data_IF_371049452510
#
_entry.id   IF_371049452510
#
_cell.length_a   1.000
_cell.length_b   1.000
_cell.length_c   1.000
_cell.angle_alpha   90.00
_cell.angle_beta   90.00
_cell.angle_gamma   90.00
#
_symmetry.space_group_name_H-M   'P 1'
#
loop_
_entity.id
_entity.type
_entity.pdbx_description
1 polymer ?
#
# COMPACT_ATOMS: atom_id res chain seq x y z
N UNK A 1 10.50 14.97 17.76
CA UNK A 1 10.53 14.29 16.34
C UNK A 1 10.63 14.76 15.22
N UNK A 2 11.60 15.34 14.18
CA UNK A 2 10.82 15.85 12.95
C UNK A 2 11.19 15.13 11.46
N UNK A 3 11.31 14.21 11.25
CA UNK A 3 11.77 12.89 10.55
C UNK A 3 11.11 12.01 10.70
N UNK A 4 10.21 11.49 9.58
CA UNK A 4 9.16 10.55 9.78
C UNK A 4 9.69 9.45 8.88
N UNK A 5 10.57 9.48 7.93
CA UNK A 5 11.03 8.34 7.10
C UNK A 5 11.39 6.71 7.79
N UNK A 6 11.41 6.88 8.93
CA UNK A 6 11.73 5.48 9.50
C UNK A 6 10.09 4.95 10.24
N UNK A 7 9.22 5.60 10.27
CA UNK A 7 7.79 5.60 11.13
C UNK A 7 7.27 4.62 9.95
N UNK A 8 6.40 3.60 10.54
CA UNK A 8 5.65 2.69 10.27
C UNK A 8 4.55 3.15 9.22
N UNK A 9 3.87 3.26 8.11
CA UNK A 9 3.01 4.13 7.15
C UNK A 9 2.26 2.97 6.78
N UNK A 10 1.07 3.30 6.09
CA UNK A 10 0.73 2.60 4.87
C UNK A 10 0.67 3.26 3.75
N UNK A 11 0.29 2.69 2.81
CA UNK A 11 0.76 3.32 0.61
C UNK A 11 0.43 4.48 0.78
N UNK A 12 -0.28 5.11 1.37
CA UNK A 12 -1.35 6.67 1.69
C UNK A 12 -0.84 7.93 2.30
N UNK A 13 0.19 7.23 2.94
CA UNK A 13 0.96 8.69 3.70
C UNK A 13 2.65 8.66 2.71
N UNK A 14 2.97 9.84 2.57
CA UNK A 14 4.67 10.44 1.96
C UNK A 14 5.06 10.83 2.73
N UNK A 15 6.03 9.96 3.72
CA UNK A 15 7.14 10.25 4.33
C UNK A 15 8.99 10.11 4.25
N UNK A 16 8.68 9.71 2.76
CA UNK A 16 10.34 9.47 2.05
C UNK A 16 10.33 10.06 1.52
N UNK A 17 9.89 10.99 0.95
CA UNK A 17 10.54 12.30 -0.12
C UNK A 17 10.85 13.70 0.83
N UNK A 18 10.50 13.79 2.26
CA UNK A 18 10.51 15.01 2.93
C UNK A 18 11.12 14.42 4.38
N UNK A 19 11.20 15.10 5.05
CA UNK A 19 11.18 14.83 7.01
C UNK A 19 9.55 14.90 7.24
N UNK A 20 9.16 15.67 6.97
CA UNK A 20 7.74 15.94 7.05
C UNK A 20 7.05 14.84 6.80
N UNK A 21 5.09 14.14 7.42
CA UNK A 21 4.79 13.07 6.76
C UNK A 21 3.10 14.34 5.89
N UNK A 22 3.05 13.75 5.19
CA UNK A 22 1.69 14.25 4.33
C UNK A 22 0.93 12.88 3.36
N UNK A 23 -0.12 13.15 3.03
CA UNK A 23 -1.03 11.69 2.47
C UNK A 23 -0.15 11.88 1.03
N UNK A 24 0.03 10.66 0.53
CA UNK A 24 0.76 10.35 -0.96
C UNK A 24 0.22 11.35 -2.41
N UNK A 25 0.84 11.53 -2.94
CA UNK A 25 0.39 12.72 -4.07
C UNK A 25 -0.20 11.59 -5.27
N UNK A 26 -0.19 10.31 -5.18
CA UNK A 26 -1.07 9.37 -5.98
C UNK A 26 -1.12 8.38 -5.32
N UNK A 27 -2.57 8.02 -6.28
CA UNK A 27 -3.24 7.05 -5.30
C UNK A 27 -3.93 5.89 -6.71
N UNK A 28 -3.58 4.62 -6.37
CA UNK A 28 -3.37 3.51 -6.83
C UNK A 28 -4.78 2.59 -6.55
N UNK A 29 -5.92 2.42 -7.42
CA UNK A 29 -7.26 2.00 -7.50
C UNK A 29 -6.86 0.65 -8.12
N UNK A 30 -6.99 -0.56 -7.51
CA UNK A 30 -7.36 -2.14 -7.99
C UNK A 30 -8.24 -2.56 -7.42
N UNK A 31 -9.15 -3.58 -8.41
CA UNK A 31 -10.21 -4.38 -7.98
C UNK A 31 -9.51 -5.64 -7.72
N UNK A 32 -8.48 -6.15 -8.84
CA UNK A 32 -7.77 -7.25 -9.02
C UNK A 32 -7.25 -7.71 -7.96
N UNK A 33 -6.68 -8.70 -7.57
CA UNK A 33 -5.53 -9.20 -6.32
C UNK A 33 -3.65 -9.55 -7.04
N UNK A 34 -3.65 -9.33 -8.13
CA UNK A 34 -2.39 -9.36 -9.24
C UNK A 34 -2.15 -10.96 -9.83
N UNK A 35 -3.41 -12.21 -9.60
CA UNK A 35 -3.30 -13.32 -9.91
C UNK A 35 -2.98 -13.42 -11.55
N UNK A 36 -1.81 -12.88 -12.29
CA UNK A 36 -2.16 -13.40 -13.84
C UNK A 36 -2.43 -15.06 -14.02
N UNK A 37 -2.97 -15.47 -14.22
CA UNK A 37 -3.37 -16.58 -15.18
C UNK A 37 -3.12 -16.65 -16.37
N UNK A 38 -2.96 -15.58 -16.71
CA UNK A 38 -2.76 -15.45 -18.50
C UNK A 38 -4.26 -15.98 -18.98
N UNK A 39 -5.12 -15.65 -18.16
CA UNK A 39 -6.54 -15.83 -19.07
C UNK A 39 -7.18 -14.77 -19.65
N UNK A 40 -6.91 -14.77 -20.91
CA UNK A 40 -6.98 -13.41 -21.79
C UNK A 40 -8.61 -13.60 -22.13
N UNK A 41 -9.35 -12.63 -22.33
CA UNK A 41 -10.09 -12.48 -22.91
C UNK A 41 -10.51 -11.24 -24.45
N UNK A 42 -9.91 -12.01 -25.61
CA UNK A 42 -10.11 -11.33 -26.68
C UNK A 42 -11.71 -10.84 -26.87
N UNK A 43 -11.63 -9.50 -27.57
CA UNK A 43 -12.97 -8.67 -27.29
C UNK A 43 -13.49 -8.48 -29.13
N UNK A 44 -14.45 -9.29 -29.32
CA UNK A 44 -14.89 -9.13 -30.98
C UNK A 44 -15.63 -7.67 -31.01
N UNK A 45 -15.93 -7.40 -32.31
CA UNK A 45 -16.84 -6.19 -32.91
C UNK A 45 -17.92 -5.87 -32.00
N UNK A 46 -18.76 -6.44 -31.39
CA UNK A 46 -19.79 -6.26 -30.32
C UNK A 46 -19.45 -6.17 -29.21
N UNK A 47 -18.58 -7.17 -28.92
CA UNK A 47 -18.00 -7.63 -27.50
C UNK A 47 -17.69 -5.41 -27.00
N UNK A 48 -17.79 -5.63 -25.38
CA UNK A 48 -17.08 -4.43 -24.83
C UNK A 48 -17.06 -5.08 -23.32
N UNK A 49 -16.05 -4.44 -22.73
CA UNK A 49 -15.65 -5.09 -21.64
C UNK A 49 -15.52 -3.46 -20.27
N UNK A 50 -15.95 -3.74 -19.68
CA UNK A 50 -16.39 -2.82 -18.40
C UNK A 50 -15.40 -2.82 -17.19
N UNK A 51 -15.06 -1.83 -16.44
CA UNK A 51 -13.96 -1.89 -15.24
C UNK A 51 -14.53 -0.25 -14.81
N UNK A 52 -15.31 -0.95 -13.70
CA UNK A 52 -15.58 0.42 -12.71
C UNK A 52 -14.68 0.55 -11.24
N UNK A 53 -14.26 2.20 -11.29
CA UNK A 53 -13.70 2.63 -10.47
C UNK A 53 -14.08 3.36 -9.42
N UNK A 54 -14.11 3.40 -7.90
CA UNK A 54 -15.27 4.59 -7.34
C UNK A 54 -13.84 5.83 -6.59
N UNK A 55 -13.81 6.80 -7.89
CA UNK A 55 -12.82 7.58 -7.48
C UNK A 55 -13.39 8.40 -6.54
N UNK A 56 -12.42 9.30 -5.36
CA UNK A 56 -12.55 9.76 -4.22
C UNK A 56 -12.46 11.16 -4.08
N UNK A 57 -12.60 11.86 -5.18
CA UNK A 57 -12.33 12.77 -5.48
C UNK A 57 -12.31 13.57 -6.89
N UNK A 58 -12.96 14.58 -7.33
CA UNK A 58 -13.29 15.15 -9.00
C UNK A 58 -11.76 16.19 -8.93
N UNK A 59 -11.15 16.70 -7.92
CA UNK A 59 -10.24 17.11 -8.32
C UNK A 59 -8.42 16.29 -8.85
N UNK A 60 -8.85 15.68 -9.16
CA UNK A 60 -7.33 14.80 -9.50
C UNK A 60 -6.59 15.93 -10.42
N UNK A 61 -5.12 15.80 -10.64
CA UNK A 61 -4.94 16.63 -11.62
C UNK A 61 -4.23 16.00 -13.19
N UNK A 62 -4.57 14.14 -13.15
CA UNK A 62 -4.22 13.63 -14.50
C UNK A 62 -4.70 12.27 -13.31
N UNK A 63 -5.36 11.06 -14.83
CA UNK A 63 -5.06 9.69 -14.10
C UNK A 63 -4.40 8.61 -15.63
N UNK A 64 -3.92 7.93 -15.09
CA UNK A 64 -3.38 6.77 -15.68
C UNK A 64 -3.93 5.83 -15.57
N UNK A 65 -4.74 5.13 -17.00
CA UNK A 65 -5.19 3.77 -16.91
C UNK A 65 -3.95 2.88 -17.45
N UNK A 66 -3.81 1.61 -16.20
CA UNK A 66 -3.07 0.70 -16.59
C UNK A 66 -3.24 -0.68 -16.49
N UNK A 67 -3.58 -1.61 -17.67
CA UNK A 67 -4.22 -2.75 -17.71
C UNK A 67 -2.63 -3.27 -18.36
N UNK A 68 -2.48 -4.85 -17.87
CA UNK A 68 -2.02 -5.93 -18.41
C UNK A 68 -2.08 -6.43 -19.51
N UNK A 69 -1.07 -6.86 -20.13
CA UNK A 69 -0.94 -7.14 -21.68
C UNK A 69 0.01 -8.24 -22.10
N UNK A 70 0.86 -8.94 -21.15
CA UNK A 70 2.20 -9.85 -21.19
C UNK A 70 1.69 -10.75 -22.23
N UNK A 71 2.57 -11.13 -22.90
CA UNK A 71 2.24 -12.15 -24.17
C UNK A 71 1.79 -11.81 -25.14
N UNK A 72 1.16 -10.81 -25.62
CA UNK A 72 0.61 -9.64 -26.95
C UNK A 72 1.28 -9.66 -27.40
N UNK A 73 1.57 -9.65 -28.44
CA UNK A 73 2.58 -9.76 -29.72
C UNK A 73 2.95 -7.83 -29.65
N UNK A 74 3.99 -7.64 -29.67
CA UNK A 74 4.64 -6.27 -29.55
C UNK A 74 4.48 -5.51 -31.58
N UNK A 75 4.29 -6.62 -32.30
CA UNK A 75 4.35 -6.22 -33.81
C UNK A 75 3.18 -6.08 -34.29
N UNK A 76 1.75 -6.39 -33.50
CA UNK A 76 0.34 -6.74 -33.47
C UNK A 76 0.01 -5.19 -32.70
N UNK A 77 -0.66 -4.44 -33.75
CA UNK A 77 -1.33 -2.98 -33.40
C UNK A 77 -2.89 -3.62 -33.01
N UNK A 78 -2.96 -4.01 -32.17
CA UNK A 78 -4.32 -4.19 -31.65
C UNK A 78 -4.90 -2.79 -31.00
N UNK A 79 -5.84 -2.54 -31.53
CA UNK A 79 -5.67 -0.81 -31.42
C UNK A 79 -7.36 -1.00 -30.72
N UNK A 80 -7.15 -1.04 -29.50
CA UNK A 80 -7.57 -0.85 -27.78
C UNK A 80 -8.35 0.25 -27.96
N UNK A 81 -9.44 0.56 -28.07
CA UNK A 81 -10.22 1.59 -27.73
C UNK A 81 -10.89 2.04 -26.51
N UNK A 82 -10.96 3.33 -25.86
CA UNK A 82 -11.73 3.04 -24.28
C UNK A 82 -12.65 4.33 -24.55
N UNK A 83 -13.49 4.26 -23.89
CA UNK A 83 -14.35 4.79 -23.14
C UNK A 83 -14.51 5.25 -21.81
N UNK A 84 -13.78 6.32 -21.00
CA UNK A 84 -13.87 6.74 -19.89
C UNK A 84 -15.22 7.58 -19.51
N UNK A 85 -16.13 6.97 -19.08
CA UNK A 85 -17.38 8.04 -18.58
C UNK A 85 -17.80 8.32 -20.23
N UNK A 86 -17.68 7.73 -21.20
CA UNK A 86 -18.36 8.23 -22.39
C UNK A 86 -17.21 8.92 -23.42
N UNK A 87 -15.76 9.15 -22.72
CA UNK A 87 -15.57 10.09 -23.28
C UNK A 87 -14.25 9.07 -24.18
N UNK A 88 -14.44 9.08 -25.66
CA UNK A 88 -13.61 8.01 -26.33
C UNK A 88 -12.09 9.04 -26.28
N UNK A 89 -10.91 7.93 -26.14
CA UNK A 89 -9.71 7.84 -25.82
C UNK A 89 -8.98 6.21 -26.85
N UNK A 90 -8.44 6.62 -28.34
CA UNK A 90 -7.89 5.91 -29.28
C UNK A 90 -6.40 5.58 -28.11
N UNK A 91 -6.03 4.13 -27.96
CA UNK A 91 -4.77 3.35 -27.26
C UNK A 91 -4.33 3.01 -28.54
N UNK A 92 -2.89 3.28 -28.67
CA UNK A 92 -2.35 2.36 -29.53
C UNK A 92 -1.13 1.61 -28.51
N UNK A 93 -1.39 0.63 -28.82
CA UNK A 93 -0.34 0.21 -27.55
C UNK A 93 1.16 0.12 -27.51
N UNK A 94 1.82 0.45 -26.64
CA UNK A 94 2.65 0.79 -27.15
C UNK A 94 3.97 -0.07 -26.53
N UNK A 95 5.19 -0.63 -27.88
CA UNK A 95 6.19 -1.51 -27.85
C UNK A 95 6.61 -1.19 -26.73
N UNK A 96 7.42 -0.29 -26.05
CA UNK A 96 7.95 -0.30 -24.78
C UNK A 96 6.78 -0.23 -23.41
N UNK A 97 7.09 -1.69 -22.95
CA UNK A 97 5.81 -1.68 -21.71
C UNK A 97 6.51 -1.26 -20.56
N UNK A 98 5.91 -0.93 -19.45
CA UNK A 98 6.20 -0.75 -18.01
C UNK A 98 7.39 -1.64 -17.84
N UNK A 99 9.11 -0.64 -17.45
CA UNK A 99 10.01 -1.62 -17.06
C UNK A 99 9.73 -1.84 -15.57
N UNK A 100 9.62 -3.36 -16.00
CA UNK A 100 9.96 -4.11 -14.60
C UNK A 100 10.87 -4.24 -14.02
N UNK A 101 11.15 -5.38 -12.61
CA UNK A 101 12.11 -5.17 -11.92
C UNK A 101 13.86 -5.85 -12.75
N UNK A 102 15.23 -5.46 -12.72
CA UNK A 102 16.23 -6.13 -13.59
C UNK A 102 16.07 -6.16 -15.41
N UNK A 103 15.60 -4.98 -15.64
CA UNK A 103 15.18 -4.69 -17.14
C UNK A 103 14.22 -5.56 -17.56
N UNK A 104 13.39 -6.18 -17.40
CA UNK A 104 12.60 -6.97 -17.43
C UNK A 104 11.47 -6.62 -17.74
N UNK A 105 10.39 -6.48 -18.53
CA UNK A 105 9.08 -6.28 -19.07
C UNK A 105 8.16 -6.07 -18.06
N UNK A 106 7.34 -5.52 -17.78
CA UNK A 106 6.38 -5.95 -15.93
C UNK A 106 4.94 -6.48 -16.07
N UNK A 107 5.20 -6.70 -17.90
CA UNK A 107 3.61 -6.98 -18.60
C UNK A 107 2.41 -5.92 -18.53
N UNK A 108 3.09 -5.13 -18.10
CA UNK A 108 1.92 -3.51 -18.08
C UNK A 108 1.69 -2.93 -18.84
N UNK A 109 0.98 -2.33 -19.94
CA UNK A 109 1.05 -1.03 -20.46
C UNK A 109 -0.10 0.15 -19.83
N UNK A 110 0.33 1.40 -20.02
CA UNK A 110 -0.27 2.16 -20.00
C UNK A 110 -1.19 3.52 -20.55
N UNK A 111 -1.78 4.47 -20.59
CA UNK A 111 -2.60 5.55 -20.94
C UNK A 111 -2.70 6.43 -20.04
N UNK A 112 -2.11 7.77 -20.36
CA UNK A 112 -2.41 8.53 -19.84
C UNK A 112 -4.29 9.40 -20.24
N UNK A 113 -4.92 9.71 -19.30
CA UNK A 113 -6.65 10.17 -18.90
C UNK A 113 -6.43 12.01 -19.14
N UNK A 114 -6.77 12.30 -19.23
CA UNK A 114 -7.67 13.57 -19.05
C UNK A 114 -8.31 13.36 -17.41
N UNK A 115 -8.25 14.57 -16.37
CA UNK A 115 -9.00 14.55 -15.17
C UNK A 115 -10.08 14.95 -15.67
N UNK A 116 -10.09 15.70 -16.23
CA UNK A 116 -11.91 15.81 -16.96
C UNK A 116 -12.78 14.74 -16.68
N UNK A 117 -12.25 13.87 -17.21
CA UNK A 117 -12.93 12.21 -17.51
C UNK A 117 -13.26 11.83 -16.74
N UNK A 118 -13.28 11.91 -15.26
CA UNK A 118 -13.33 11.53 -14.40
C UNK A 118 -14.07 12.70 -13.10
N UNK A 119 -15.14 11.77 -12.34
CA UNK A 119 -15.57 12.41 -11.53
C UNK A 119 -15.33 11.97 -10.45
N UNK A 120 -15.91 12.48 -9.42
CA UNK A 120 -16.51 11.87 -8.14
C UNK A 120 -17.11 10.46 -7.84
N UNK A 121 -16.99 9.63 -6.72
CA UNK A 121 -17.67 8.75 -6.84
C UNK A 121 -17.75 7.30 -8.11
N UNK A 122 -18.40 6.55 -8.49
CA UNK A 122 -18.55 5.57 -9.58
C UNK A 122 -18.34 6.21 -10.74
N UNK A 123 -16.84 5.41 -11.31
CA UNK A 123 -16.29 5.55 -13.20
C UNK A 123 -16.64 4.57 -13.30
N UNK A 124 -16.82 4.62 -15.24
CA UNK A 124 -16.81 3.40 -15.83
C UNK A 124 -15.95 3.73 -16.77
N UNK A 125 -15.24 2.21 -16.95
CA UNK A 125 -13.70 2.68 -18.45
C UNK A 125 -14.17 1.58 -19.27
N UNK A 126 -14.79 1.59 -20.04
CA UNK A 126 -14.97 0.82 -21.19
C UNK A 126 -14.21 0.25 -22.63
N UNK A 127 -13.97 -1.04 -22.19
CA UNK A 127 -12.48 -1.31 -23.33
C UNK A 127 -13.34 -2.15 -24.64
N UNK A 128 -13.06 -1.66 -26.14
CA UNK A 128 -13.31 -2.37 -27.07
C UNK A 128 -12.40 -2.36 -27.94
N UNK A 129 -12.27 -3.95 -28.72
CA UNK A 129 -11.40 -4.64 -29.48
C UNK A 129 -9.84 -4.87 -28.38
N UNK A 130 -9.32 -5.69 -29.21
CA UNK A 130 -8.18 -6.36 -28.64
C UNK A 130 -8.53 -7.09 -27.36
N UNK A 131 -7.43 -7.35 -26.38
CA UNK A 131 -7.89 -8.22 -25.60
C UNK A 131 -7.20 -7.99 -24.32
N UNK A 132 -7.94 -8.22 -23.30
CA UNK A 132 -7.49 -8.01 -21.97
C UNK A 132 -7.51 -9.42 -21.40
N UNK A 133 -6.91 -9.15 -19.97
CA UNK A 133 -6.34 -10.29 -18.98
C UNK A 133 -7.25 -10.36 -17.84
N UNK A 134 -7.81 -11.10 -17.23
CA UNK A 134 -8.55 -11.82 -16.39
C UNK A 134 -8.11 -12.67 -14.81
N UNK A 135 -7.74 -11.78 -13.89
CA UNK A 135 -7.79 -11.73 -12.45
C UNK A 135 -8.84 -12.88 -11.78
N UNK A 136 -8.98 -14.60 -12.53
CA UNK A 136 -10.14 -15.13 -11.62
C UNK A 136 -10.29 -15.16 -9.96
N UNK A 137 -11.71 -15.27 -9.67
CA UNK A 137 -12.21 -14.78 -8.52
C UNK A 137 -13.73 -14.70 -8.47
N UNK A 138 -14.20 -14.40 -7.54
CA UNK A 138 -15.35 -13.73 -7.36
C UNK A 138 -15.13 -12.13 -7.91
N UNK A 139 -15.71 -11.54 -9.01
CA UNK A 139 -15.61 -10.24 -9.15
C UNK A 139 -16.86 -9.30 -8.77
N UNK A 140 -16.88 -7.87 -8.67
CA UNK A 140 -18.15 -6.95 -9.04
C UNK A 140 -18.02 -6.02 -10.33
N UNK A 141 -16.90 -5.58 -9.99
CA UNK A 141 -16.43 -4.36 -11.12
C UNK A 141 -15.73 -4.55 -11.98
N UNK A 142 -15.97 -5.77 -12.65
CA UNK A 142 -15.74 -5.82 -14.02
C UNK A 142 -16.96 -6.66 -14.50
N UNK A 143 -17.60 -6.05 -15.76
CA UNK A 143 -18.65 -6.85 -16.48
C UNK A 143 -18.56 -6.81 -18.05
N UNK A 144 -18.91 -7.67 -18.48
CA UNK A 144 -19.08 -7.75 -19.73
C UNK A 144 -20.34 -7.84 -20.92
N UNK A 145 -19.84 -6.87 -22.02
CA UNK A 145 -21.27 -7.24 -23.05
C UNK A 145 -21.02 -7.84 -24.09
N UNK A 146 -22.11 -8.09 -24.98
CA UNK A 146 -21.82 -9.08 -26.36
C UNK A 146 -22.63 -8.52 -27.23
N UNK A 147 -23.25 -7.03 -26.96
CA UNK A 147 -24.55 -7.01 -27.51
C UNK A 147 -24.09 -5.15 -27.67
N UNK A 148 -22.76 -4.73 -27.81
CA UNK A 148 -22.40 -3.35 -27.80
C UNK A 148 -22.49 -2.84 -26.75
N UNK A 149 -22.98 -2.92 -25.71
CA UNK A 149 -22.77 -2.49 -24.25
C UNK A 149 -24.58 -2.05 -23.65
N UNK A 150 -25.48 -2.79 -24.10
CA UNK A 150 -26.54 -2.57 -23.96
C UNK A 150 -27.10 -3.67 -22.56
N UNK A 151 -26.49 -4.95 -22.73
CA UNK A 151 -26.81 -5.49 -21.37
C UNK A 151 -25.11 -5.73 -21.04
N UNK A 152 -24.90 -5.99 -19.40
CA UNK A 152 -23.95 -6.46 -18.79
C UNK A 152 -23.82 -7.44 -17.98
N UNK A 153 -22.65 -8.44 -17.93
CA UNK A 153 -22.83 -9.88 -17.27
C UNK A 153 -21.20 -9.65 -16.69
N UNK A 154 -21.81 -9.43 -15.43
CA UNK A 154 -20.49 -9.71 -13.98
C UNK A 154 -20.51 -11.54 -13.81
N UNK A 155 -19.08 -11.86 -13.67
CA UNK A 155 -18.51 -13.23 -13.90
C UNK A 155 -18.76 -14.00 -14.78
N UNK A 156 -18.95 -13.61 -15.55
CA UNK A 156 -19.29 -13.53 -17.47
C UNK A 156 -18.21 -13.61 -18.05
N UNK A 157 -16.87 -13.10 -17.68
CA UNK A 157 -15.81 -12.46 -18.64
C UNK A 157 -15.63 -14.14 -19.53
N UNK A 158 -14.15 -13.67 -20.37
CA UNK A 158 -13.50 -14.42 -21.17
C UNK A 158 -14.40 -15.00 -22.44
N UNK A 159 -13.62 -15.58 -23.04
CA UNK A 159 -14.60 -16.18 -24.38
C UNK A 159 -15.83 -16.61 -24.72
N UNK A 160 -16.12 -17.58 -23.42
CA UNK A 160 -17.20 -18.38 -23.24
C UNK A 160 -18.01 -17.95 -22.51
N UNK A 161 -17.85 -16.69 -21.68
CA UNK A 161 -18.40 -15.98 -20.87
C UNK A 161 -19.02 -16.83 -19.94
N UNK A 162 -18.21 -17.41 -19.33
CA UNK A 162 -18.28 -18.27 -18.16
C UNK A 162 -16.97 -18.07 -16.74
N UNK A 163 -16.45 -16.82 -17.08
CA UNK A 163 -15.27 -16.86 -16.01
C UNK A 163 -15.63 -15.72 -15.25
N UNK A 164 -15.92 -16.70 -13.71
CA UNK A 164 -15.69 -14.95 -12.61
C UNK A 164 -14.36 -14.28 -12.45
N UNK A 165 -14.19 -13.05 -12.49
CA UNK A 165 -13.16 -12.83 -12.15
C UNK A 165 -13.28 -10.94 -12.15
N UNK A 166 -12.18 -10.54 -12.11
CA UNK A 166 -11.79 -8.80 -12.58
C UNK A 166 -10.69 -8.69 -13.93
N UNK A 167 -11.19 -7.91 -14.24
CA UNK A 167 -9.92 -7.34 -15.59
C UNK A 167 -8.66 -7.12 -15.02
N UNK A 168 -7.61 -7.49 -15.25
CA UNK A 168 -6.24 -7.02 -15.22
C UNK A 168 -6.37 -5.12 -15.09
N UNK A 169 -6.62 -4.80 -14.72
CA UNK A 169 -6.59 -3.12 -15.03
C UNK A 169 -6.94 -2.27 -13.69
N UNK A 170 -6.02 -1.40 -13.77
CA UNK A 170 -5.83 -0.48 -12.47
C UNK A 170 -5.67 1.10 -12.91
N UNK A 171 -6.57 2.31 -12.03
CA UNK A 171 -6.38 3.57 -12.33
C UNK A 171 -5.43 3.95 -10.95
N UNK A 172 -4.38 4.90 -12.21
CA UNK A 172 -3.59 5.06 -11.08
C UNK A 172 -3.61 7.17 -10.81
N UNK A 173 -4.64 7.51 -10.11
CA UNK A 173 -4.95 9.06 -9.56
C UNK A 173 -3.17 9.94 -9.63
N UNK A 174 -3.17 10.89 -10.09
CA UNK A 174 -2.22 11.73 -9.44
C UNK A 174 -2.85 12.85 -8.70
N UNK A 175 -3.03 12.60 -7.40
CA UNK A 175 -3.68 13.61 -6.38
C UNK A 175 -3.59 12.96 -5.29
N UNK A 176 -3.58 13.87 -4.02
CA UNK A 176 -3.94 13.06 -2.53
C UNK A 176 -4.59 11.84 -2.20
N UNK A 177 -4.37 11.21 -1.80
CA UNK A 177 -4.98 10.02 -1.17
C UNK A 177 -5.46 10.61 -0.01
N UNK A 178 -7.18 9.63 -0.09
CA UNK A 178 -8.28 10.57 0.86
C UNK A 178 -7.63 10.37 1.97
N UNK A 179 -7.02 9.23 2.92
CA UNK A 179 -6.78 8.97 3.86
C UNK A 179 -5.92 8.35 3.92
N UNK A 180 -4.27 8.12 5.18
CA UNK A 180 -3.87 7.59 5.13
C UNK A 180 -3.16 7.50 6.79
N UNK A 181 -2.55 6.15 7.11
CA UNK A 181 -1.99 6.61 8.64
C UNK A 181 -0.39 6.38 8.67
N UNK A 182 0.29 6.67 9.97
CA UNK A 182 1.13 6.67 10.17
C UNK A 182 1.14 6.38 11.73
N UNK A 183 2.20 5.49 12.25
CA UNK A 183 2.87 4.81 13.41
C UNK A 183 4.15 4.71 14.09
N UNK A 184 4.63 5.30 15.13
CA UNK A 184 5.72 5.61 15.57
C UNK A 184 6.25 4.44 16.11
N UNK A 185 7.62 3.98 16.30
CA UNK A 185 8.50 3.58 16.87
C UNK A 185 7.74 3.22 18.09
N UNK A 186 8.00 2.22 19.00
CA UNK A 186 8.26 2.02 20.70
C UNK A 186 8.66 2.70 20.99
N UNK A 187 8.11 4.06 22.14
CA UNK A 187 9.05 4.97 22.45
C UNK A 187 9.70 4.18 24.00
N UNK A 188 10.57 3.57 24.69
CA UNK A 188 10.73 4.13 25.90
C UNK A 188 10.94 5.03 26.61
N UNK A 189 10.18 5.23 27.73
CA UNK A 189 9.88 6.61 28.59
C UNK A 189 10.56 7.13 29.39
N UNK A 190 11.40 5.31 29.83
CA UNK A 190 12.74 5.98 30.91
C UNK A 190 13.78 6.06 30.43
N UNK A 191 13.86 6.02 28.98
CA UNK A 191 15.13 6.41 28.49
C UNK A 191 15.03 6.99 27.16
N UNK A 192 14.31 8.31 27.23
CA UNK A 192 14.02 9.43 25.65
C UNK A 192 15.04 9.82 25.15
N UNK A 193 15.94 9.93 25.79
CA UNK A 193 17.61 9.87 25.09
C UNK A 193 17.87 8.82 24.25
N UNK A 194 17.66 7.92 24.49
CA UNK A 194 18.06 6.31 24.21
C UNK A 194 19.69 6.41 24.64
N UNK A 195 19.92 6.96 25.84
CA UNK A 195 21.01 6.40 26.46
C UNK A 195 21.23 5.17 26.81
N UNK A 196 20.52 4.35 26.33
CA UNK A 196 21.20 2.53 26.53
C UNK A 196 21.06 2.13 27.94
N UNK A 197 20.83 2.88 28.64
CA UNK A 197 20.62 2.70 30.14
C UNK A 197 19.76 3.13 30.94
N UNK A 198 18.51 2.77 30.72
CA UNK A 198 17.13 3.51 31.01
C UNK A 198 17.69 3.29 32.95
N UNK A 199 17.24 4.30 34.22
CA UNK A 199 17.08 4.28 35.61
C UNK A 199 15.84 4.05 35.51
N UNK A 200 15.34 3.22 36.99
CA UNK A 200 14.76 3.01 37.52
C UNK A 200 13.37 4.18 37.65
N UNK A 201 12.77 4.68 36.87
CA UNK A 201 11.82 5.97 37.46
C UNK A 201 10.14 5.61 37.37
N UNK A 202 9.42 6.54 38.18
CA UNK A 202 8.03 6.21 38.13
C UNK A 202 7.14 7.52 37.39
N UNK A 203 6.69 6.36 36.12
CA UNK A 203 6.23 7.53 34.76
C UNK A 203 5.35 7.85 35.39
N UNK A 204 4.61 9.22 35.32
CA UNK A 204 3.15 9.43 35.96
C UNK A 204 2.41 9.82 35.14
N UNK A 205 2.88 10.50 33.87
CA UNK A 205 2.28 11.43 32.77
C UNK A 205 3.58 11.16 31.35
N UNK A 206 2.68 10.52 30.21
CA UNK A 206 3.02 10.89 29.05
C UNK A 206 2.29 12.21 27.93
N UNK A 207 2.77 12.99 27.74
CA UNK A 207 1.92 14.13 26.77
C UNK A 207 2.49 14.30 24.99
N UNK A 208 1.74 14.17 24.01
CA UNK A 208 1.89 14.71 22.82
C UNK A 208 1.83 15.68 22.36
N UNK A 209 2.70 16.69 22.22
CA UNK A 209 2.76 17.43 21.10
C UNK A 209 2.60 18.00 19.86
N UNK A 210 2.08 18.28 19.06
CA UNK A 210 2.61 18.59 17.50
C UNK A 210 2.83 19.50 16.84
N UNK A 211 3.14 20.10 15.88
CA UNK A 211 3.45 20.68 14.82
C UNK A 211 2.70 20.34 13.81
N UNK A 212 1.86 21.33 13.13
CA UNK A 212 0.90 21.19 12.06
C UNK A 212 0.63 21.73 11.21
N UNK A 213 0.08 21.06 9.51
CA UNK A 213 -0.38 22.08 8.74
C UNK A 213 -1.78 21.43 8.11
N UNK A 214 -2.96 21.94 8.45
CA UNK A 214 -4.14 21.52 8.24
C UNK A 214 -4.91 22.54 7.19
N UNK A 215 -4.94 22.68 5.88
CA UNK A 215 -5.39 23.53 5.34
C UNK A 215 -6.94 22.80 5.56
N UNK A 216 -8.18 23.95 5.00
CA UNK A 216 -9.48 23.39 4.88
C UNK A 216 -9.96 22.48 4.01
N UNK A 217 -10.82 21.33 4.64
CA UNK A 217 -10.89 19.95 4.28
C UNK A 217 -10.34 18.97 4.31
N UNK A 218 -9.01 19.04 5.33
CA UNK A 218 -7.53 18.36 5.92
C UNK A 218 -8.35 17.86 7.27
N UNK A 219 -7.72 16.91 7.62
CA UNK A 219 -7.43 17.06 9.11
C UNK A 219 -6.05 15.50 9.48
N UNK A 220 -5.91 15.81 10.77
CA UNK A 220 -4.88 15.20 11.35
C UNK A 220 -5.48 14.96 12.88
N UNK A 221 -5.50 13.86 13.04
CA UNK A 221 -6.20 13.02 14.48
C UNK A 221 -5.10 12.14 14.70
N UNK A 222 -4.49 12.24 15.88
CA UNK A 222 -3.66 11.33 16.63
C UNK A 222 -4.45 10.85 18.11
N UNK A 223 -3.79 9.22 18.08
CA UNK A 223 -4.11 8.55 19.35
C UNK A 223 -3.12 7.80 19.46
N UNK A 224 -3.06 7.18 20.87
CA UNK A 224 -2.19 6.80 21.59
C UNK A 224 -2.32 5.75 22.20
N UNK A 225 -1.50 4.66 22.69
CA UNK A 225 -1.31 3.91 23.24
C UNK A 225 0.05 3.90 24.32
N UNK A 226 -0.19 2.92 25.24
CA UNK A 226 0.76 2.62 26.01
C UNK A 226 0.82 1.22 26.80
N UNK A 227 1.89 0.94 27.20
CA UNK A 227 1.90 -0.10 27.92
C UNK A 227 3.66 -0.32 28.92
N UNK A 228 3.33 -1.29 29.18
CA UNK A 228 4.41 -2.10 30.56
C UNK A 228 5.77 -3.54 29.51
N UNK A 229 5.22 -3.31 28.19
CA UNK A 229 6.71 -4.35 27.73
C UNK A 229 7.01 -3.40 26.18
N UNK A 230 8.24 -3.78 26.08
CA UNK A 230 8.89 -3.04 25.00
C UNK A 230 8.04 -3.31 23.51
N UNK A 231 7.60 -4.96 23.41
CA UNK A 231 6.52 -5.14 21.97
C UNK A 231 5.36 -4.77 22.52
N UNK A 232 4.74 -4.45 22.03
CA UNK A 232 3.11 -4.80 21.68
C UNK A 232 2.12 -5.71 22.36
N UNK A 233 1.51 -5.92 23.11
CA UNK A 233 0.82 -7.16 23.57
C UNK A 233 -0.66 -6.03 23.93
N UNK A 234 -1.89 -7.41 23.38
CA UNK A 234 -3.03 -6.74 24.04
C UNK A 234 -3.33 -6.66 25.42
N UNK A 235 -2.72 -7.79 25.95
CA UNK A 235 -2.43 -7.85 27.34
C UNK A 235 -2.26 -6.93 28.21
N UNK A 236 -0.71 -6.47 27.72
CA UNK A 236 -0.02 -5.94 28.80
C UNK A 236 -0.26 -4.07 27.93
N UNK A 237 -0.84 -3.94 26.90
CA UNK A 237 -1.02 -2.48 26.55
C UNK A 237 -2.30 -1.95 26.13
N UNK A 238 -2.58 -0.31 26.16
CA UNK A 238 -3.87 -0.36 26.22
C UNK A 238 -4.19 -0.48 24.96
N UNK A 239 -5.29 -0.22 24.33
CA UNK A 239 -5.70 -0.05 23.21
C UNK A 239 -5.55 1.18 22.13
N UNK A 240 -6.15 1.84 21.34
CA UNK A 240 -5.50 3.27 20.99
C UNK A 240 -6.87 4.10 21.71
N UNK A 241 -5.86 5.47 21.81
CA UNK A 241 -7.37 6.81 22.44
C UNK A 241 -6.66 7.54 21.53
N UNK A 242 -8.14 7.96 21.63
CA UNK A 242 -8.27 9.55 20.71
C UNK A 242 -7.24 10.12 22.23
N UNK A 243 -6.98 10.63 22.86
CA UNK A 243 -6.05 11.68 23.86
C UNK A 243 -4.35 11.75 23.37
N UNK A 244 -4.51 13.22 23.67
CA UNK A 244 -2.74 13.58 23.54
C UNK A 244 -2.24 13.56 25.08
N UNK A 245 -2.90 12.54 25.71
CA UNK A 245 -1.96 12.71 27.38
C UNK A 245 -2.76 11.40 27.95
N UNK A 246 -1.60 10.54 28.39
CA UNK A 246 -1.78 8.90 29.09
C UNK A 246 -1.55 9.06 30.51
N UNK A 247 -2.05 9.00 31.75
CA UNK A 247 -1.71 8.89 32.93
C UNK A 247 -1.23 7.73 33.32
N UNK A 248 -0.06 6.95 34.23
CA UNK A 248 0.52 5.89 34.58
C UNK A 248 0.72 5.24 33.15
N UNK A 249 1.15 5.69 32.24
CA UNK A 249 1.48 5.03 30.58
C UNK A 249 2.13 3.46 31.03
N UNK A 250 2.69 3.18 32.25
CA UNK A 250 3.85 2.21 31.92
C UNK A 250 4.90 2.74 31.62
N UNK A 251 6.23 1.88 30.81
CA UNK A 251 7.08 2.23 30.35
C UNK A 251 7.17 2.73 29.10
N UNK A 252 6.46 1.96 28.05
CA UNK A 252 6.77 1.95 26.97
C UNK A 252 5.50 2.92 25.87
N UNK A 253 5.76 3.76 25.13
CA UNK A 253 3.99 4.28 24.07
C UNK A 253 4.42 4.29 22.73
N UNK A 254 3.33 4.47 22.04
CA UNK A 254 3.20 4.84 20.85
C UNK A 254 2.28 5.75 20.50
N UNK A 255 2.41 6.38 18.85
CA UNK A 255 1.27 7.15 18.69
C UNK A 255 1.42 7.04 17.42
N UNK A 256 -0.16 6.93 17.10
CA UNK A 256 -0.75 6.97 15.45
C UNK A 256 -1.52 8.45 15.26
N UNK A 257 -0.66 9.10 14.21
CA UNK A 257 -1.33 9.99 13.09
C UNK A 257 -2.23 9.44 11.87
N UNK A 258 -3.37 9.58 11.94
CA UNK A 258 -4.58 9.38 10.93
C UNK A 258 -4.65 10.92 9.64
N UNK A 259 -4.07 10.86 9.04
CA UNK A 259 -4.37 11.88 7.70
C UNK A 259 -5.36 12.05 7.05
N UNK A 260 -6.09 13.00 6.72
CA UNK A 260 -7.21 13.28 5.71
C UNK A 260 -7.73 14.31 4.80
N UNK A 261 -8.26 13.82 4.00
CA UNK A 261 -8.40 15.13 2.97
C UNK A 261 -9.63 14.40 2.21
N UNK A 262 -10.74 15.42 2.03
CA UNK A 262 -12.06 15.53 1.35
C UNK A 262 -11.65 15.88 0.11
N UNK A 263 -10.47 16.05 -0.38
CA UNK A 263 -9.91 16.48 -1.43
C UNK A 263 -8.62 15.94 -1.73
N UNK A 264 -8.61 15.52 -3.09
CA UNK A 264 -7.35 15.02 -4.19
C UNK A 264 -6.08 16.33 -4.57
N UNK A 265 -6.70 17.80 -4.22
CA UNK A 265 -5.91 19.02 -4.93
C UNK A 265 -4.82 19.58 -3.27
N UNK A 266 -5.57 18.81 -2.38
CA UNK A 266 -4.90 19.42 -0.92
C UNK A 266 -4.36 18.29 0.20
N UNK A 267 -3.75 18.83 1.14
CA UNK A 267 -3.19 17.82 1.77
C UNK A 267 -2.77 18.07 3.13
N UNK A 268 -3.44 17.92 4.48
CA UNK A 268 -2.39 18.03 5.59
C UNK A 268 -1.07 17.55 6.11
N UNK A 269 -0.52 18.65 6.92
CA UNK A 269 1.52 18.05 6.75
C UNK A 269 1.80 17.89 7.97
N UNK A 270 2.45 16.52 8.47
CA UNK A 270 2.60 16.50 9.94
C UNK A 270 4.18 17.19 10.01
N UNK A 271 4.72 18.08 10.78
CA UNK A 271 5.89 18.49 10.93
C UNK A 271 6.81 18.13 11.85
N UNK A 272 6.38 18.07 13.04
CA UNK A 272 6.94 17.45 14.33
C UNK A 272 5.62 16.68 15.41
N UNK A 273 6.27 15.65 16.13
CA UNK A 273 5.57 15.05 17.28
C UNK A 273 6.77 14.95 18.13
N UNK A 274 6.10 15.38 19.53
CA UNK A 274 7.26 15.32 20.71
C UNK A 274 6.38 14.87 22.18
N UNK A 275 7.32 13.89 22.43
CA UNK A 275 6.29 13.32 23.89
C UNK A 275 7.20 14.16 24.82
N UNK A 276 6.62 14.13 25.71
CA UNK A 276 7.08 14.92 26.93
C UNK A 276 6.63 14.03 28.38
N UNK A 277 7.69 13.70 28.74
CA UNK A 277 7.18 12.70 29.81
C UNK A 277 7.00 13.21 31.09
N UNK A 278 6.66 13.15 32.04
CA UNK A 278 6.42 13.85 33.58
C UNK A 278 7.23 12.45 34.38
N UNK A 279 8.24 12.45 34.88
CA UNK A 279 8.60 11.06 35.71
C UNK A 279 9.17 11.36 36.91
N UNK A 280 9.21 10.65 37.61
CA UNK A 280 10.70 11.00 39.19
C UNK A 280 11.33 9.46 39.18
N UNK A 281 12.74 9.99 39.00
CA UNK A 281 13.67 9.02 39.08
C UNK A 281 13.63 8.46 40.54
N UNK A 282 13.60 6.87 40.73
CA UNK A 282 14.50 6.48 41.95
C UNK A 282 15.64 6.54 42.09
N UNK A 283 16.44 7.26 43.50
CA UNK A 283 17.16 8.32 44.24
C UNK A 283 18.56 6.95 44.14
N UNK A 284 19.09 7.25 42.94
CA UNK A 284 20.25 6.43 43.25
C UNK A 284 20.41 5.51 42.20
N UNK A 285 19.14 4.82 41.53
CA UNK A 285 19.06 3.87 40.72
C UNK A 285 19.93 3.31 39.66
N UNK A 286 20.80 4.36 38.86
CA UNK A 286 22.23 4.10 38.37
C UNK A 286 23.38 3.91 38.96
N UNK A 287 23.60 4.46 40.68
CA UNK A 287 24.75 4.68 41.44
C UNK A 287 25.79 3.09 41.43
N UNK A 288 26.92 3.28 40.82
CA UNK A 288 27.80 2.56 40.41
C UNK A 288 27.73 1.39 39.59
N UNK A 289 26.61 2.07 38.23
CA UNK A 289 26.79 1.92 37.09
C UNK A 289 27.09 2.49 35.99
N UNK A 290 28.22 2.08 35.35
CA UNK A 290 28.62 2.75 34.49
C UNK A 290 28.57 1.63 32.42
N UNK A 291 27.92 2.65 32.10
CA UNK A 291 27.89 2.19 30.48
C UNK A 291 29.50 1.99 29.65
N UNK A 292 29.68 1.02 29.53
CA UNK A 292 31.31 0.60 29.01
C UNK A 292 31.02 0.76 28.08
N UNK A 293 30.72 0.02 27.05
CA UNK A 293 30.62 -0.17 25.68
C UNK A 293 28.68 -0.60 25.37
N UNK A 294 28.39 0.14 23.89
CA UNK A 294 27.24 -0.56 23.75
C UNK A 294 27.67 -1.31 21.88
N UNK A 295 27.27 -2.60 22.06
CA UNK A 295 26.72 -3.31 20.89
C UNK A 295 25.49 -3.47 20.56
N UNK A 296 24.78 -2.15 19.69
CA UNK A 296 23.61 -1.91 19.47
C UNK A 296 23.21 -2.23 17.93
N UNK A 297 23.21 -3.03 16.67
CA UNK A 297 23.24 -2.73 15.64
C UNK A 297 21.88 -1.67 15.60
N UNK A 298 21.58 -0.94 14.61
CA UNK A 298 20.50 -0.09 13.90
C UNK A 298 19.51 -1.10 13.26
N UNK A 299 18.65 -1.38 14.25
CA UNK A 299 17.41 -1.97 14.07
C UNK A 299 16.24 -1.24 12.90
N UNK A 300 16.53 -1.46 11.34
CA UNK A 300 15.98 -0.79 10.41
C UNK A 300 14.55 -1.85 10.21
N UNK A 301 13.27 -1.18 10.86
CA UNK A 301 12.58 -2.00 10.50
C UNK A 301 11.66 -1.30 9.25
N UNK A 302 10.76 -2.32 8.67
CA UNK A 302 10.04 -2.19 7.15
C UNK A 302 8.75 -0.99 8.20
N UNK A 303 8.73 -0.42 6.63
CA UNK A 303 7.64 1.11 6.98
C UNK A 303 6.38 0.35 6.77
N UNK A 304 6.47 -0.90 6.24
CA UNK A 304 5.07 -2.04 6.40
C UNK A 304 4.99 -2.60 7.34
N UNK A 305 3.64 -3.18 7.71
CA UNK A 305 3.26 -4.64 8.64
C UNK A 305 4.02 -5.37 7.87
N UNK A 306 4.71 -6.22 8.36
CA UNK A 306 5.07 -7.51 7.87
C UNK A 306 4.95 -8.76 8.98
N UNK A 307 4.40 -9.62 8.91
CA UNK A 307 4.04 -10.50 9.56
C UNK A 307 5.73 -11.61 9.49
N UNK A 308 6.45 -11.78 9.98
CA UNK A 308 7.73 -12.39 9.73
C UNK A 308 7.28 -13.87 10.45
N UNK A 309 7.78 -14.80 8.88
CA UNK A 309 7.36 -16.73 9.21
C UNK A 309 8.01 -16.56 10.18
N UNK A 310 7.56 -16.97 10.94
CA UNK A 310 8.72 -17.94 12.21
C UNK A 310 8.81 -19.21 11.22
N UNK A 311 10.43 -20.01 11.52
CA UNK A 311 11.12 -21.60 11.26
C UNK A 311 9.62 -22.61 11.68
N UNK A 312 9.05 -22.88 10.75
CA UNK A 312 7.58 -24.00 10.91
C UNK A 312 8.14 -25.19 9.82
N UNK A 313 8.01 -26.37 11.03
CA UNK A 313 7.51 -27.93 9.33
C UNK A 313 7.23 -27.72 8.50
N UNK A 314 6.33 -26.88 8.40
CA UNK A 314 5.51 -26.81 7.22
C UNK A 314 6.22 -25.79 5.87
N UNK A 315 7.21 -24.93 6.34
CA UNK A 315 7.86 -24.29 5.74
C UNK A 315 9.13 -25.39 5.03
N UNK A 316 9.34 -25.94 5.68
CA UNK A 316 10.80 -26.61 5.06
C UNK A 316 10.26 -27.72 4.58
N UNK A 317 8.78 -28.53 4.21
CA UNK A 317 8.38 -29.37 3.70
C UNK A 317 7.69 -28.63 2.12
N UNK A 318 7.57 -27.04 2.55
CA UNK A 318 7.05 -26.98 0.89
C UNK A 318 8.22 -26.18 0.29
N UNK A 319 9.61 -25.87 1.06
CA UNK A 319 10.49 -25.44 0.48
C UNK A 319 10.94 -27.28 -0.14
N UNK A 320 11.53 -27.95 0.15
CA UNK A 320 11.52 -29.55 -0.16
C UNK A 320 10.38 -29.79 -0.96
N UNK A 321 9.04 -29.72 -1.42
CA UNK A 321 8.01 -30.20 -2.12
C UNK A 321 8.22 -29.68 -3.10
N UNK A 322 8.44 -28.59 -3.67
CA UNK A 322 8.18 -27.45 -4.74
C UNK A 322 9.16 -26.77 -4.90
N UNK A 323 10.38 -27.62 -4.63
CA UNK A 323 11.86 -27.32 -4.89
C UNK A 323 12.20 -25.86 -4.52
N UNK A 324 12.05 -25.36 -3.87
CA UNK A 324 12.21 -23.77 -3.77
C UNK A 324 13.25 -22.81 -4.38
N UNK A 325 14.38 -23.78 -3.65
CA UNK A 325 16.04 -23.47 -4.12
C UNK A 325 15.67 -23.26 -5.25
N UNK A 326 15.31 -24.40 -6.11
CA UNK A 326 15.55 -23.92 -7.80
C UNK A 326 14.68 -23.08 -8.38
N UNK A 327 14.13 -22.65 -8.11
CA UNK A 327 12.91 -21.50 -8.76
C UNK A 327 13.42 -20.17 -8.56
N UNK A 328 14.89 -19.94 -7.21
CA UNK A 328 15.09 -19.19 -6.95
C UNK A 328 16.82 -18.80 -7.54
N UNK A 329 17.02 -19.80 -8.19
CA UNK A 329 18.47 -20.22 -8.25
C UNK A 329 19.14 -18.99 -8.93
N UNK A 330 18.32 -18.92 -9.93
CA UNK A 330 18.86 -17.98 -11.65
C UNK A 330 18.98 -16.71 -10.55
N UNK A 331 18.44 -15.90 -9.77
CA UNK A 331 18.78 -14.88 -8.70
C UNK A 331 20.08 -14.46 -8.53
N UNK A 332 20.38 -12.96 -8.63
CA UNK A 332 21.39 -12.75 -8.09
C UNK A 332 21.38 -11.96 -6.69
N UNK A 333 20.34 -11.75 -6.50
CA UNK A 333 19.87 -10.54 -5.05
C UNK A 333 18.90 -11.37 -4.54
N UNK A 334 18.55 -11.09 -3.14
CA UNK A 334 17.59 -11.54 -2.41
C UNK A 334 16.25 -10.66 -2.98
N UNK A 335 16.49 -9.65 -3.83
CA UNK A 335 15.10 -9.18 -4.20
C UNK A 335 14.85 -9.83 -5.49
N UNK A 336 15.78 -10.08 -6.03
CA UNK A 336 15.39 -10.86 -6.95
C UNK A 336 15.04 -12.27 -7.05
N UNK A 337 15.19 -12.71 -5.61
CA UNK A 337 15.08 -14.51 -5.38
C UNK A 337 13.56 -14.04 -4.95
N UNK A 338 13.00 -13.48 -4.20
CA UNK A 338 11.95 -12.85 -4.19
C UNK A 338 11.15 -12.36 -4.66
N UNK A 339 11.26 -11.84 -6.09
CA UNK A 339 10.74 -11.68 -6.98
C UNK A 339 10.11 -13.00 -8.24
N UNK A 340 11.50 -14.03 -7.97
CA UNK A 340 11.11 -15.70 -8.53
C UNK A 340 9.96 -16.22 -7.91
N UNK A 341 9.94 -16.29 -6.13
CA UNK A 341 9.02 -17.14 -5.47
C UNK A 341 7.78 -16.42 -5.50
N UNK A 342 7.55 -14.90 -5.62
CA UNK A 342 6.00 -14.05 -6.04
C UNK A 342 5.59 -14.89 -7.61
N UNK A 343 6.29 -14.52 -8.67
CA UNK A 343 6.10 -14.96 -9.86
C UNK A 343 5.80 -16.50 -9.93
N UNK A 344 6.72 -17.29 -9.14
CA UNK A 344 6.23 -18.77 -8.84
C UNK A 344 5.31 -18.94 -8.33
N UNK A 345 4.72 -18.33 -6.83
CA UNK A 345 3.63 -18.53 -6.11
C UNK A 345 2.34 -18.05 -7.08
N UNK A 346 2.45 -17.05 -7.66
CA UNK A 346 0.98 -16.81 -8.74
C UNK A 346 0.79 -17.30 -9.67
N UNK A 347 1.58 -18.45 -10.25
CA UNK A 347 1.78 -19.50 -11.16
C UNK A 347 0.46 -21.00 -10.34
N UNK A 348 1.04 -21.17 -9.07
CA UNK A 348 0.59 -22.22 -8.45
C UNK A 348 -1.02 -22.09 -8.64
N UNK A 349 -1.68 -21.16 -8.67
CA UNK A 349 -3.17 -20.76 -8.21
C UNK A 349 -4.29 -21.28 -9.60
N UNK A 350 -3.51 -21.98 -10.69
CA UNK A 350 -3.94 -22.17 -11.64
C UNK A 350 -4.72 -23.95 -12.03
N UNK A 351 -4.96 -24.46 -10.68
CA UNK A 351 -5.72 -25.52 -10.46
C UNK A 351 -7.39 -25.28 -10.33
#
# INVERSE_FOLDING_TARGET
QRDFRHYRRDRFVDAQTRTSARLSPTLLLTNEMGVSAEIGDELGADDRARVEFDVPSAEVKSAEVIFYVKGQDESQIDSLCLFVNGYRITHRQRRERITGFAGRSSGWDRMRIQARYLKKGANEIIFTGGRLYIDPGVGSRSSRSFDGGKTWHVNALGGRGDQAGEYMVRLRLKGFAPQGEMVSPVFDLADPENAGIAPRVDIRRVRLSHEKEVPPGTRIDFEMRAGSTPAFSAREWTPWTAQAAIENPGRFSQWRAVLSSDSAAVSPVLKSVSLKVDSVETRGSLKGVELLEVDQPDIVYSSYDFDYLAPHYRVDRLIKQYRLHEVIAGANTELEQLALLRDWVHSQWLG
#
